data_IF_046531836865
#
_entry.id   IF_046531836865
#
_cell.length_a   1.000
_cell.length_b   1.000
_cell.length_c   1.000
_cell.angle_alpha   90.00
_cell.angle_beta   90.00
_cell.angle_gamma   90.00
#
_symmetry.space_group_name_H-M   'P 1'
#
loop_
_entity.id
_entity.type
_entity.pdbx_description
1 polymer ?
#
# COMPACT_ATOMS: atom_id res chain seq x y z
N UNK A 1 28.24 18.72 -5.70
CA UNK A 1 27.84 19.51 -4.52
C UNK A 1 26.81 20.74 -4.99
N UNK A 2 25.32 19.87 -5.46
CA UNK A 2 24.19 20.83 -5.84
C UNK A 2 22.84 20.95 -5.06
N UNK A 3 22.78 22.01 -4.66
CA UNK A 3 22.34 23.00 -3.32
C UNK A 3 20.71 22.72 -3.19
N UNK A 4 20.71 22.72 -1.68
CA UNK A 4 19.89 22.63 -1.69
C UNK A 4 18.65 24.40 -1.23
N UNK A 5 17.38 24.15 -2.18
CA UNK A 5 16.52 25.39 -2.44
C UNK A 5 15.10 25.61 -1.65
N UNK A 6 14.93 26.37 -0.64
CA UNK A 6 14.08 26.17 0.04
C UNK A 6 12.72 26.38 -0.38
N UNK A 7 11.91 25.79 0.26
CA UNK A 7 10.30 26.59 -0.20
C UNK A 7 9.53 27.44 -0.58
N UNK A 8 8.51 28.04 -1.04
CA UNK A 8 7.91 28.94 -1.03
C UNK A 8 6.56 29.31 -0.55
N UNK A 9 5.77 30.06 0.07
CA UNK A 9 4.78 30.10 1.11
C UNK A 9 3.57 30.60 0.12
N UNK A 10 2.62 29.28 0.24
CA UNK A 10 1.23 30.12 -0.56
C UNK A 10 -0.14 30.47 0.17
N UNK A 11 -0.29 31.73 -0.33
CA UNK A 11 -1.52 32.40 0.54
C UNK A 11 -2.92 32.14 0.55
N UNK A 12 -3.79 32.15 1.61
CA UNK A 12 -4.99 31.42 1.67
C UNK A 12 -5.96 32.43 1.46
N UNK A 13 -7.00 32.40 0.16
CA UNK A 13 -8.40 32.64 0.14
C UNK A 13 -9.55 31.88 0.17
N UNK A 14 -10.43 31.46 0.31
CA UNK A 14 -11.95 31.36 0.76
C UNK A 14 -12.60 31.41 -0.97
N UNK A 15 -13.64 30.73 -1.40
CA UNK A 15 -14.98 30.57 -0.58
C UNK A 15 -16.06 29.64 -0.87
N UNK A 16 -16.83 29.84 -0.24
CA UNK A 16 -18.10 28.55 -0.14
C UNK A 16 -19.07 28.58 -1.10
N UNK A 17 -19.64 27.73 -1.36
CA UNK A 17 -21.12 27.76 -1.56
C UNK A 17 -22.09 26.12 -2.01
N UNK A 18 -22.93 25.79 -0.50
CA UNK A 18 -23.98 25.28 -0.54
C UNK A 18 -24.79 25.40 -1.44
N UNK A 19 -25.34 24.19 -1.87
CA UNK A 19 -26.86 24.11 -2.49
C UNK A 19 -27.53 22.69 -2.47
N UNK A 20 -28.65 22.43 -1.77
CA UNK A 20 -29.28 21.00 -1.25
C UNK A 20 -29.92 20.32 -2.11
N UNK A 21 -30.00 19.05 -2.02
CA UNK A 21 -31.21 18.58 -2.14
C UNK A 21 -31.38 17.42 -3.23
N UNK A 22 -31.64 16.58 -4.14
CA UNK A 22 -32.55 15.72 -3.97
C UNK A 22 -31.95 14.23 -4.32
N UNK A 23 -32.67 13.34 -3.93
CA UNK A 23 -32.71 11.77 -4.12
C UNK A 23 -32.56 11.42 -5.28
N UNK A 24 -31.73 10.51 -5.10
CA UNK A 24 -31.34 9.37 -6.29
C UNK A 24 -30.94 8.44 -5.47
N UNK A 25 -32.20 6.96 -5.47
CA UNK A 25 -31.55 5.96 -4.91
C UNK A 25 -30.90 5.33 -6.34
N UNK A 26 -29.47 5.27 -5.33
CA UNK A 26 -28.17 4.77 -5.79
C UNK A 26 -28.60 3.10 -5.19
N UNK A 27 -29.27 2.55 -5.82
CA UNK A 27 -28.66 1.11 -6.09
C UNK A 27 -27.88 0.65 -5.96
N UNK A 28 -26.70 0.47 -4.78
CA UNK A 28 -25.27 -0.26 -4.54
C UNK A 28 -25.48 -1.43 -6.16
N UNK A 29 -24.97 -1.14 -7.20
CA UNK A 29 -24.32 -2.29 -7.85
C UNK A 29 -23.64 -3.42 -7.01
N UNK A 30 -24.37 -4.12 -6.42
CA UNK A 30 -24.11 -5.19 -6.02
C UNK A 30 -23.06 -6.35 -6.95
N UNK A 31 -21.85 -5.68 -6.89
CA UNK A 31 -21.11 -6.49 -7.51
C UNK A 31 -21.02 -7.55 -6.76
N UNK A 32 -20.89 -8.70 -7.65
CA UNK A 32 -21.63 -10.40 -6.98
C UNK A 32 -19.59 -10.34 -6.47
N UNK A 33 -19.56 -10.09 -5.04
CA UNK A 33 -17.86 -10.52 -5.36
C UNK A 33 -17.97 -11.66 -4.64
N UNK A 34 -17.29 -12.70 -5.63
CA UNK A 34 -17.55 -13.70 -4.69
C UNK A 34 -16.48 -14.20 -3.30
N UNK A 35 -16.94 -14.61 -2.42
CA UNK A 35 -16.53 -14.63 -1.39
C UNK A 35 -14.59 -15.25 -1.35
N UNK A 36 -14.08 -14.33 -0.58
CA UNK A 36 -12.83 -15.18 -0.65
C UNK A 36 -12.38 -16.72 -0.41
N UNK A 37 -12.94 -17.32 0.47
CA UNK A 37 -12.78 -18.62 1.22
C UNK A 37 -12.95 -19.51 -0.23
N UNK A 38 -13.81 -18.90 -1.19
CA UNK A 38 -14.01 -20.08 -2.75
C UNK A 38 -13.05 -19.63 -3.57
N UNK A 39 -11.89 -18.71 -3.63
CA UNK A 39 -10.97 -18.37 -4.40
C UNK A 39 -9.80 -19.58 -4.22
N UNK A 40 -9.06 -20.00 -5.15
CA UNK A 40 -7.96 -21.24 -5.40
C UNK A 40 -6.89 -20.69 -6.20
N UNK A 41 -7.35 -19.83 -7.02
CA UNK A 41 -5.73 -19.56 -7.48
C UNK A 41 -5.46 -17.94 -7.70
N UNK A 42 -3.86 -17.77 -7.66
CA UNK A 42 -2.96 -16.52 -7.54
C UNK A 42 -4.24 -15.43 -8.38
N UNK A 43 -4.16 -15.61 -9.92
CA UNK A 43 -5.76 -15.30 -10.81
C UNK A 43 -6.51 -14.74 -10.29
N UNK A 44 -7.26 -15.25 -9.63
CA UNK A 44 -8.76 -15.61 -8.79
C UNK A 44 -8.76 -13.98 -8.07
N UNK A 45 -7.25 -14.54 -6.53
CA UNK A 45 -7.35 -13.75 -5.65
C UNK A 45 -6.96 -12.45 -6.45
N UNK A 46 -6.28 -11.89 -7.56
CA UNK A 46 -5.86 -10.62 -7.80
C UNK A 46 -6.98 -10.11 -8.57
N UNK A 47 -7.64 -10.89 -8.93
CA UNK A 47 -8.95 -10.20 -9.44
C UNK A 47 -9.90 -9.87 -8.84
N UNK A 48 -9.87 -10.33 -8.24
CA UNK A 48 -10.61 -10.41 -6.51
C UNK A 48 -9.97 -9.01 -5.68
N UNK A 49 -8.64 -9.05 -5.96
CA UNK A 49 -7.92 -7.89 -5.19
C UNK A 49 -8.08 -6.45 -6.37
N UNK A 50 -8.04 -6.60 -7.23
CA UNK A 50 -8.51 -5.72 -8.26
C UNK A 50 -10.41 -4.93 -8.03
N UNK A 51 -10.50 -5.58 -8.23
CA UNK A 51 -12.34 -5.30 -8.06
C UNK A 51 -12.45 -4.87 -6.67
N UNK A 52 -12.33 -5.04 -5.52
CA UNK A 52 -12.60 -4.71 -4.02
C UNK A 52 -11.78 -3.41 -3.95
N UNK A 53 -10.39 -3.78 -4.23
CA UNK A 53 -9.78 -1.93 -4.01
C UNK A 53 -10.69 -1.39 -4.39
N UNK A 54 -10.82 -1.43 -6.11
CA UNK A 54 -11.37 0.16 -7.15
C UNK A 54 -12.43 0.11 -6.18
N UNK A 55 -13.51 -0.67 -5.53
CA UNK A 55 -14.61 -0.55 -5.06
C UNK A 55 -14.71 0.30 -4.07
N UNK A 56 -13.91 -0.46 -3.02
CA UNK A 56 -13.74 0.54 -1.52
C UNK A 56 -13.04 2.11 -1.58
N UNK A 57 -11.93 1.96 -2.28
CA UNK A 57 -11.37 3.48 -2.75
C UNK A 57 -11.59 3.96 -4.24
N UNK A 58 -13.05 3.67 -4.47
CA UNK A 58 -13.50 4.88 -5.76
C UNK A 58 -13.60 6.40 -5.53
N UNK A 59 -13.92 6.28 -4.03
CA UNK A 59 -14.23 8.18 -3.89
C UNK A 59 -13.02 8.67 -3.42
N UNK A 60 -11.65 7.84 -4.28
CA UNK A 60 -10.53 8.72 -3.81
C UNK A 60 -9.70 8.62 -5.10
N UNK A 61 -10.47 8.51 -6.41
CA UNK A 61 -9.92 8.68 -7.72
C UNK A 61 -8.81 8.24 -8.06
N UNK A 62 -8.95 6.84 -7.91
CA UNK A 62 -7.45 5.51 -7.64
C UNK A 62 -8.02 4.45 -8.17
N UNK A 63 -7.48 3.25 -8.51
CA UNK A 63 -7.47 2.52 -8.82
C UNK A 63 -6.29 1.56 -9.12
N UNK A 64 -6.54 -0.03 -8.89
CA UNK A 64 -5.43 -0.67 -9.05
C UNK A 64 -5.43 -1.47 -10.23
N UNK A 65 -4.61 -1.57 -11.03
CA UNK A 65 -4.28 -2.10 -12.11
C UNK A 65 -3.34 -2.86 -12.19
N UNK A 66 -3.46 -4.39 -13.07
CA UNK A 66 -2.23 -5.68 -13.24
C UNK A 66 -1.40 -4.66 -14.46
N UNK A 67 -0.32 -4.64 -14.58
CA UNK A 67 0.87 -4.63 -15.34
C UNK A 67 1.44 -5.51 -15.70
N UNK A 68 2.61 -5.52 -16.76
CA UNK A 68 3.18 -6.69 -17.40
C UNK A 68 4.71 -6.74 -16.62
N UNK A 69 5.35 -5.37 -16.72
CA UNK A 69 6.42 -5.30 -16.34
C UNK A 69 6.98 -4.90 -14.89
N UNK A 70 7.21 -3.50 -14.95
CA UNK A 70 7.61 -2.86 -13.93
C UNK A 70 5.91 -2.14 -12.94
N UNK A 71 6.29 -2.30 -11.31
CA UNK A 71 5.28 -1.35 -10.80
C UNK A 71 5.77 0.19 -11.10
N UNK A 72 4.21 0.87 -10.96
CA UNK A 72 4.33 2.35 -11.16
C UNK A 72 2.81 2.95 -11.27
N UNK A 73 3.59 4.28 -10.21
CA UNK A 73 2.51 4.79 -9.82
C UNK A 73 2.11 6.46 -10.69
N UNK A 74 1.08 5.94 -11.44
CA UNK A 74 0.69 7.24 -12.21
C UNK A 74 -0.35 8.33 -11.38
N UNK A 75 -0.34 9.52 -11.12
CA UNK A 75 -1.39 10.59 -10.57
C UNK A 75 -2.06 10.48 -11.54
N UNK A 76 -3.30 10.84 -11.13
CA UNK A 76 -4.45 11.17 -11.75
C UNK A 76 -4.55 12.18 -12.87
N UNK A 77 -5.10 12.14 -13.79
CA UNK A 77 -5.00 12.90 -14.97
C UNK A 77 -6.15 13.50 -15.71
N UNK A 78 -6.31 14.35 -17.25
CA UNK A 78 -6.92 14.36 -18.05
C UNK A 78 -7.36 13.50 -18.34
N UNK A 79 -6.88 12.57 -18.37
CA UNK A 79 -7.02 10.75 -19.04
C UNK A 79 -7.69 9.49 -18.59
N UNK A 80 -7.69 9.86 -17.02
CA UNK A 80 -8.45 9.15 -16.20
C UNK A 80 -8.21 9.29 -14.40
N UNK A 81 -8.71 8.29 -13.32
CA UNK A 81 -8.46 8.01 -12.33
C UNK A 81 -6.86 7.77 -12.10
N UNK A 82 -5.89 7.76 -10.80
CA UNK A 82 -4.87 7.48 -10.33
C UNK A 82 -4.82 5.69 -10.79
N UNK A 83 -3.46 5.78 -10.77
CA UNK A 83 -3.12 4.22 -10.96
C UNK A 83 -2.04 3.82 -10.56
N UNK A 84 -2.60 2.43 -9.24
CA UNK A 84 -1.23 1.43 -8.89
C UNK A 84 -1.24 0.70 -9.65
N UNK A 85 -0.20 0.64 -10.44
CA UNK A 85 0.18 -0.37 -11.23
C UNK A 85 1.14 -1.69 -10.32
N UNK A 86 0.78 -2.89 -10.46
CA UNK A 86 1.67 -3.61 -10.03
C UNK A 86 1.89 -4.95 -11.16
N UNK A 87 3.36 -4.95 -10.55
CA UNK A 87 4.55 -6.05 -11.68
C UNK A 87 3.83 -7.91 -11.93
N UNK A 88 3.25 -7.95 -13.13
CA UNK A 88 3.57 -9.54 -13.34
C UNK A 88 2.08 -10.58 -12.71
N UNK A 89 1.52 -9.74 -12.12
CA UNK A 89 -0.16 -10.31 -11.83
C UNK A 89 0.28 -11.09 -10.47
N UNK A 90 1.26 -10.84 -9.67
CA UNK A 90 1.32 -11.33 -8.38
C UNK A 90 1.00 -10.58 -7.32
N UNK A 91 -0.04 -11.09 -6.38
CA UNK A 91 -1.06 -10.78 -5.51
C UNK A 91 0.16 -10.15 -4.15
N UNK A 92 1.02 -10.87 -3.84
CA UNK A 92 2.18 -9.94 -2.82
C UNK A 92 2.62 -8.58 -3.41
N UNK A 93 3.11 -8.55 -4.86
CA UNK A 93 3.21 -7.37 -5.82
C UNK A 93 2.08 -6.24 -5.91
N UNK A 94 0.93 -6.63 -5.54
CA UNK A 94 -0.04 -5.76 -5.24
C UNK A 94 -0.12 -5.49 -3.82
N UNK A 95 -0.49 -5.54 -3.25
CA UNK A 95 0.07 -5.36 -1.96
C UNK A 95 1.20 -4.70 -1.45
N UNK A 96 2.09 -4.71 -1.82
CA UNK A 96 3.58 -4.17 -1.04
C UNK A 96 2.90 -2.76 -2.43
N UNK A 97 2.92 -2.74 -3.85
CA UNK A 97 2.17 -1.01 -4.25
C UNK A 97 1.39 -0.17 -3.20
N UNK A 98 0.29 -1.46 -2.91
CA UNK A 98 -0.58 -0.58 -1.97
C UNK A 98 -0.49 -0.04 -0.50
N UNK A 99 0.72 -0.72 -0.18
CA UNK A 99 1.50 -0.81 0.71
C UNK A 99 2.03 0.90 0.68
N UNK A 100 3.00 1.30 -0.26
CA UNK A 100 3.72 2.55 -0.80
C UNK A 100 2.10 3.45 -0.92
N UNK A 101 1.37 3.44 -1.56
CA UNK A 101 0.92 4.18 -1.70
C UNK A 101 -0.34 4.90 -0.51
N UNK A 102 -0.64 3.87 0.52
CA UNK A 102 -1.65 4.66 1.79
C UNK A 102 -0.52 5.23 2.60
N UNK A 103 0.75 5.06 2.24
CA UNK A 103 1.84 5.96 2.93
C UNK A 103 1.76 7.42 2.68
N UNK A 104 1.92 7.35 1.26
CA UNK A 104 1.80 8.83 0.44
C UNK A 104 0.73 9.06 1.07
N UNK A 105 0.83 10.35 1.02
CA UNK A 105 -0.04 11.54 1.73
C UNK A 105 -0.62 12.26 0.12
N UNK A 106 -1.35 13.36 0.17
CA UNK A 106 -1.82 13.90 -0.52
C UNK A 106 -0.55 14.58 -1.68
N UNK A 107 -0.37 15.05 -1.18
CA UNK A 107 0.81 15.99 -2.22
C UNK A 107 1.91 14.90 -3.00
N UNK A 108 2.16 13.90 -2.19
CA UNK A 108 3.11 12.53 -3.11
C UNK A 108 2.03 12.02 -4.00
N UNK A 109 0.96 11.63 -4.28
CA UNK A 109 -0.02 11.15 -4.41
C UNK A 109 -0.19 12.09 -6.14
N UNK A 110 0.43 13.18 -6.23
CA UNK A 110 0.33 14.26 -7.22
C UNK A 110 1.58 13.96 -7.89
N UNK A 111 2.55 13.03 -7.89
CA UNK A 111 3.73 12.75 -8.25
C UNK A 111 4.12 11.32 -8.70
N UNK A 112 4.87 11.15 -9.78
CA UNK A 112 4.63 9.76 -10.40
C UNK A 112 5.83 8.93 -9.30
N UNK A 113 5.06 7.96 -9.30
CA UNK A 113 5.81 7.00 -8.21
C UNK A 113 6.25 7.35 -6.82
N UNK A 114 4.90 8.21 -6.73
CA UNK A 114 4.55 9.00 -5.52
C UNK A 114 5.95 10.14 -4.92
N UNK A 115 6.74 10.20 -6.28
CA UNK A 115 7.76 10.78 -5.65
C UNK A 115 8.83 9.90 -4.78
N UNK A 116 8.94 8.78 -4.86
CA UNK A 116 9.83 8.29 -4.57
C UNK A 116 11.13 7.90 -5.63
N UNK A 117 12.45 7.85 -5.26
CA UNK A 117 13.49 7.55 -6.08
C UNK A 117 13.51 5.93 -6.78
N UNK A 118 14.01 5.56 -7.59
CA UNK A 118 14.22 4.05 -8.00
C UNK A 118 15.43 4.21 -7.73
N UNK A 119 15.85 3.03 -7.29
CA UNK A 119 17.30 2.37 -7.09
C UNK A 119 17.46 0.74 -7.98
N UNK A 120 18.46 0.76 -8.36
CA UNK A 120 18.34 -0.30 -9.44
C UNK A 120 18.88 -1.60 -8.57
N UNK A 121 19.01 -2.58 -8.94
CA UNK A 121 19.60 -3.85 -8.20
C UNK A 121 21.35 -3.70 -8.21
N UNK A 122 22.08 -4.27 -7.83
CA UNK A 122 23.46 -4.05 -7.44
C UNK A 122 24.07 -2.96 -6.48
N UNK A 123 22.63 -2.41 -5.31
CA UNK A 123 23.39 -1.58 -4.66
C UNK A 123 24.45 -2.19 -3.58
N UNK A 124 25.64 -1.14 -2.85
CA UNK A 124 26.57 -0.89 -2.17
C UNK A 124 25.34 -1.32 -0.74
N UNK A 125 26.29 -1.46 0.00
CA UNK A 125 25.65 -1.79 1.65
C UNK A 125 25.29 -0.71 1.91
N UNK A 126 25.70 0.78 1.68
CA UNK A 126 24.93 1.91 2.39
C UNK A 126 23.98 2.16 1.52
N UNK A 127 23.45 2.16 -0.01
CA UNK A 127 22.64 2.39 -0.33
C UNK A 127 21.67 1.34 0.00
N UNK A 128 22.01 0.01 0.45
CA UNK A 128 21.00 -0.78 1.42
C UNK A 128 20.70 -0.29 1.85
N UNK A 129 21.44 0.44 3.16
CA UNK A 129 20.99 0.86 4.30
C UNK A 129 19.98 1.73 4.23
N UNK A 130 19.84 2.56 3.19
CA UNK A 130 19.09 3.54 3.08
C UNK A 130 17.93 3.32 2.71
N UNK A 131 17.79 2.19 1.57
CA UNK A 131 16.48 1.69 1.06
C UNK A 131 15.81 1.35 2.73
N UNK A 132 16.32 0.08 2.89
CA UNK A 132 15.80 -0.50 4.02
C UNK A 132 15.13 0.43 4.96
N UNK A 133 15.70 1.68 5.37
CA UNK A 133 15.46 2.74 6.11
C UNK A 133 13.96 3.43 5.55
N UNK A 134 13.95 3.34 4.27
CA UNK A 134 12.18 3.54 3.68
C UNK A 134 11.41 2.88 2.82
N UNK A 135 12.17 1.56 3.46
CA UNK A 135 10.65 0.07 3.39
C UNK A 135 10.54 -0.22 4.65
N UNK A 136 10.87 0.05 5.84
CA UNK A 136 10.50 -0.31 7.07
C UNK A 136 8.90 -0.11 7.41
N UNK A 137 8.50 1.14 6.58
CA UNK A 137 6.79 1.45 6.99
C UNK A 137 6.00 0.69 5.85
N UNK A 138 6.90 0.46 4.74
CA UNK A 138 5.73 -0.14 3.45
C UNK A 138 6.09 -1.69 4.05
N UNK A 139 7.17 -2.42 4.06
CA UNK A 139 6.77 -3.61 4.61
C UNK A 139 6.37 -3.95 5.79
N UNK A 140 6.13 -2.77 6.91
CA UNK A 140 5.38 -3.74 8.10
C UNK A 140 3.80 -3.45 7.76
N UNK A 141 3.45 -2.48 6.90
CA UNK A 141 2.38 -2.03 6.34
C UNK A 141 1.78 -3.28 5.55
N UNK A 142 2.40 -4.09 4.39
CA UNK A 142 2.49 -4.88 3.45
C UNK A 142 1.74 -5.96 4.60
N UNK A 143 2.53 -6.22 5.73
CA UNK A 143 2.47 -7.46 6.45
C UNK A 143 1.50 -7.39 7.30
N UNK A 144 0.38 -6.43 7.66
CA UNK A 144 -0.86 -6.46 8.07
C UNK A 144 -1.67 -7.10 6.81
N UNK A 145 -1.48 -6.32 5.45
CA UNK A 145 -2.51 -6.91 4.65
C UNK A 145 -2.40 -8.71 4.16
N UNK A 146 -0.94 -8.88 4.01
CA UNK A 146 -0.72 -10.37 4.12
C UNK A 146 -1.69 -10.84 5.02
N UNK A 147 -0.99 -10.78 6.11
CA UNK A 147 -2.02 -11.08 7.33
C UNK A 147 -3.48 -11.06 7.25
N UNK A 148 -3.80 -9.70 7.13
CA UNK A 148 -5.45 -9.99 7.06
C UNK A 148 -6.10 -10.74 5.83
N UNK A 149 -5.44 -11.03 4.59
CA UNK A 149 -5.57 -12.09 3.89
C UNK A 149 -5.60 -13.75 4.22
N UNK A 150 -4.79 -14.26 5.43
CA UNK A 150 -4.55 -14.97 5.66
C UNK A 150 -3.17 -15.76 4.90
N UNK A 151 -2.42 -14.92 3.99
CA UNK A 151 -1.28 -15.14 3.51
C UNK A 151 -0.14 -14.92 4.25
N UNK A 152 0.60 -15.47 3.79
CA UNK A 152 2.49 -15.47 4.23
C UNK A 152 3.07 -14.20 3.76
N UNK A 153 4.05 -13.56 4.42
CA UNK A 153 4.88 -12.02 4.10
C UNK A 153 6.21 -12.52 4.00
N UNK A 154 7.04 -12.17 3.83
CA UNK A 154 8.48 -12.18 3.78
C UNK A 154 8.90 -10.84 3.21
N UNK A 155 9.16 -10.25 3.98
CA UNK A 155 10.71 -9.20 3.57
C UNK A 155 11.80 -9.43 2.81
N UNK A 156 11.24 -8.39 1.44
CA UNK A 156 12.32 -8.23 0.57
C UNK A 156 13.01 -7.24 0.79
N UNK A 157 14.15 -7.86 0.04
CA UNK A 157 16.10 -6.48 0.81
C UNK A 157 15.69 -6.27 -1.17
N UNK A 158 15.12 -6.71 -2.22
CA UNK A 158 15.43 -6.18 -3.21
C UNK A 158 16.33 -6.29 -4.14
N UNK A 159 17.61 -7.08 -4.02
CA UNK A 159 19.05 -6.82 -4.42
C UNK A 159 19.20 -7.91 -4.45
N UNK A 160 18.87 -8.44 -5.84
CA UNK A 160 19.52 -9.66 -6.11
C UNK A 160 21.58 -9.78 -6.15
N UNK A 161 22.24 -8.55 -7.12
CA UNK A 161 23.04 -8.79 -7.15
C UNK A 161 24.25 -8.24 -6.57
N UNK A 162 23.76 -7.30 -5.56
CA UNK A 162 24.22 -6.38 -4.41
C UNK A 162 24.54 -7.10 -3.11
N UNK A 163 25.32 -6.31 -2.22
CA UNK A 163 25.40 -6.43 -0.89
C UNK A 163 24.35 -6.08 0.62
N UNK A 164 23.06 -6.92 -0.07
CA UNK A 164 22.26 -7.18 0.72
C UNK A 164 22.51 -7.63 2.32
N UNK A 165 22.80 -8.47 2.43
CA UNK A 165 22.98 -9.32 3.75
C UNK A 165 21.77 -10.19 3.95
N UNK A 166 21.56 -10.67 4.87
CA UNK A 166 20.35 -11.44 5.34
C UNK A 166 19.21 -10.93 5.94
N UNK A 167 19.27 -9.43 5.97
CA UNK A 167 18.24 -8.83 6.09
C UNK A 167 18.03 -8.59 7.80
N UNK A 168 18.72 -9.10 8.14
CA UNK A 168 18.13 -9.47 9.93
C UNK A 168 17.76 -8.16 10.65
N UNK A 169 18.30 -7.24 10.61
CA UNK A 169 18.24 -5.72 11.14
C UNK A 169 17.06 -5.37 10.49
N UNK A 170 17.06 -5.28 9.35
CA UNK A 170 16.10 -4.92 8.74
C UNK A 170 14.33 -5.85 8.77
N UNK A 171 14.47 -6.90 8.81
CA UNK A 171 13.34 -7.73 9.93
C UNK A 171 12.79 -7.04 11.13
N UNK A 172 14.11 -7.28 11.77
CA UNK A 172 13.86 -6.83 13.17
C UNK A 172 13.28 -5.04 13.11
N UNK A 173 13.32 -4.12 12.62
CA UNK A 173 13.08 -2.89 12.47
C UNK A 173 11.54 -2.83 11.73
N UNK A 174 11.22 -3.54 11.03
CA UNK A 174 9.62 -3.95 10.30
C UNK A 174 8.86 -4.59 11.24
N UNK A 175 9.17 -5.60 12.44
CA UNK A 175 8.90 -6.08 13.37
C UNK A 175 8.45 -4.94 14.65
N UNK A 176 9.89 -4.14 14.84
CA UNK A 176 9.74 -3.30 15.88
C UNK A 176 8.58 -1.95 15.37
N UNK A 177 8.55 -1.43 14.03
CA UNK A 177 7.39 -0.71 14.26
C UNK A 177 6.09 -0.88 13.40
N UNK A 178 5.85 -1.86 13.34
CA UNK A 178 4.57 -3.07 13.15
C UNK A 178 4.15 -3.19 14.87
N UNK A 179 4.72 -3.42 15.78
CA UNK A 179 4.34 -3.47 17.42
C UNK A 179 3.99 -2.00 17.63
N UNK A 180 4.89 -0.93 16.92
CA UNK A 180 4.48 0.42 17.65
C UNK A 180 3.43 1.07 17.28
N UNK A 181 2.92 0.46 15.40
CA UNK A 181 1.34 0.74 15.41
C UNK A 181 0.53 -0.11 16.15
N UNK A 182 0.20 -1.74 16.56
CA UNK A 182 -0.64 -1.64 17.69
C UNK A 182 -0.36 -0.54 18.76
N UNK A 183 0.72 -0.67 19.45
CA UNK A 183 1.08 0.04 20.60
C UNK A 183 0.24 1.96 20.68
N UNK A 184 0.07 2.16 19.70
CA UNK A 184 -0.42 3.51 19.21
C UNK A 184 0.96 4.77 19.85
N UNK A 185 2.39 4.06 19.67
CA UNK A 185 3.52 4.82 19.59
C UNK A 185 3.72 5.04 18.30
N UNK A 186 3.21 4.28 17.10
CA UNK A 186 3.17 4.91 15.43
C UNK A 186 1.69 5.01 14.90
N UNK A 187 1.84 6.31 14.29
CA UNK A 187 0.15 6.63 13.94
C UNK A 187 0.34 5.36 12.31
N UNK A 188 -0.40 4.48 12.44
CA UNK A 188 -1.13 3.75 11.39
C UNK A 188 -1.91 4.80 9.75
N UNK A 189 -1.09 5.06 9.17
CA UNK A 189 -1.68 5.68 8.09
C UNK A 189 -3.38 5.50 7.74
N UNK A 190 -4.24 6.51 7.22
CA UNK A 190 -5.68 6.22 7.35
C UNK A 190 -6.24 5.33 6.16
N UNK A 191 -5.66 5.70 5.24
CA UNK A 191 -6.21 4.67 4.20
C UNK A 191 -5.59 2.93 4.20
N UNK A 192 -4.21 2.82 4.75
CA UNK A 192 -4.09 1.32 5.51
C UNK A 192 -4.56 0.50 6.16
N UNK A 193 -5.56 1.70 7.28
CA UNK A 193 -6.21 1.19 8.57
C UNK A 193 -7.31 0.79 7.41
N UNK A 194 -8.58 1.83 6.48
CA UNK A 194 -9.13 1.36 5.81
C UNK A 194 -9.34 0.26 5.13
N UNK A 195 -8.08 -0.06 4.95
CA UNK A 195 -7.86 -0.89 3.96
C UNK A 195 -7.76 -2.73 4.53
N UNK A 196 -7.23 -2.27 5.82
CA UNK A 196 -7.43 -3.51 6.71
C UNK A 196 -8.56 -4.28 7.23
N UNK A 197 -9.55 -3.19 7.22
CA UNK A 197 -10.63 -3.28 7.49
C UNK A 197 -11.82 -3.48 7.13
N UNK A 198 -11.88 -3.35 5.47
CA UNK A 198 -12.43 -3.83 4.76
C UNK A 198 -11.97 -5.58 4.43
N UNK A 199 -10.64 -5.97 4.07
CA UNK A 199 -10.61 -7.46 3.76
C UNK A 199 -10.75 -7.96 5.11
N UNK A 200 -10.91 -7.55 6.11
CA UNK A 200 -11.10 -8.26 7.56
C UNK A 200 -12.49 -8.59 7.90
N UNK A 201 -13.49 -7.28 7.42
CA UNK A 201 -14.77 -7.88 6.69
C UNK A 201 -14.99 -8.99 5.83
N UNK A 202 -14.30 -8.96 5.02
CA UNK A 202 -14.48 -10.06 3.80
C UNK A 202 -13.67 -11.09 3.75
N UNK A 203 -12.94 -11.48 4.84
CA UNK A 203 -11.74 -12.73 4.62
C UNK A 203 -11.84 -12.99 5.92
N UNK A 204 -12.30 -12.29 7.02
CA UNK A 204 -12.25 -12.50 8.57
C UNK A 204 -13.29 -12.68 9.50
N UNK A 205 -14.72 -12.72 8.99
CA UNK A 205 -15.51 -11.87 9.49
C UNK A 205 -15.79 -10.96 10.53
N UNK A 206 -14.84 -9.78 9.87
CA UNK A 206 -15.27 -8.41 10.43
C UNK A 206 -13.78 -8.47 12.09
N UNK A 207 -13.27 -10.09 12.15
CA UNK A 207 -12.16 -9.60 13.10
C UNK A 207 -11.04 -9.20 12.80
N UNK A 208 -10.80 -8.27 13.66
CA UNK A 208 -9.77 -7.06 13.06
C UNK A 208 -8.44 -7.86 13.41
N UNK A 209 -6.85 -7.52 13.36
CA UNK A 209 -6.02 -8.30 13.84
C UNK A 209 -5.37 -7.93 14.97
N UNK A 210 -4.95 -8.86 15.66
CA UNK A 210 -4.39 -8.92 16.88
C UNK A 210 -2.62 -8.66 16.85
N UNK A 211 -1.88 -8.27 17.78
CA UNK A 211 -0.78 -7.92 17.79
C UNK A 211 -0.13 -8.75 18.31
N UNK A 212 -0.77 -10.29 18.99
CA UNK A 212 0.04 -11.17 18.85
C UNK A 212 -0.26 -12.65 18.32
N UNK A 213 -0.59 -11.73 16.82
CA UNK A 213 -0.63 -12.47 16.09
C UNK A 213 0.28 -12.10 14.98
N UNK A 214 1.48 -11.60 15.17
CA UNK A 214 2.66 -11.36 14.58
C UNK A 214 4.22 -11.91 15.46
N UNK A 215 4.41 -12.72 15.20
CA UNK A 215 6.14 -13.14 15.56
C UNK A 215 7.21 -12.51 14.96
N UNK A 216 8.53 -12.26 15.70
CA UNK A 216 9.49 -11.92 14.76
C UNK A 216 10.27 -12.95 13.84
N UNK A 217 10.21 -14.30 14.27
CA UNK A 217 10.62 -15.13 13.53
C UNK A 217 9.68 -15.76 12.32
N UNK A 218 8.24 -15.20 11.92
CA UNK A 218 7.97 -15.33 11.25
C UNK A 218 8.53 -14.53 9.61
N UNK A 219 9.28 -13.61 9.88
CA UNK A 219 10.02 -13.43 9.42
C UNK A 219 11.10 -13.74 8.64
N UNK A 220 11.53 -14.99 9.25
CA UNK A 220 12.57 -15.92 8.75
C UNK A 220 12.58 -16.86 7.45
#
# INVERSE_FOLDING_TARGET
MHLLQPQTEVNVSSLMSTISTLDSDISTDQVQLSAWEKLSTETEHVDWLILHFNHWFSHLNVSLVKGDFEPEYFPADLNGPARIQFAHGYFNSALHEISHWTIAGDQRRLLPDLGYWYAPDGRSKEQQALFEQVEIKPQAIEWLFAKAFGRKFRVSLDNLTGEGGDGSSFKDNVYTQLQAYFKGEAKLPRDAWRFIQCICHCTRAGKMLQANEFQREMLD
#
